data_IF_499750892865
#
_entry.id   IF_499750892865
#
_cell.length_a   1.000
_cell.length_b   1.000
_cell.length_c   1.000
_cell.angle_alpha   90.00
_cell.angle_beta   90.00
_cell.angle_gamma   90.00
#
_symmetry.space_group_name_H-M   'P 1'
#
loop_
_entity.id
_entity.type
_entity.pdbx_description
1 polymer ?
#
# COMPACT_ATOMS: atom_id res chain seq x y z
N UNK A 1 1.08 26.97 -18.45
CA UNK A 1 1.44 26.09 -17.42
C UNK A 1 3.11 26.00 -18.17
N UNK A 2 4.25 26.33 -17.00
CA UNK A 2 5.33 26.40 -16.80
C UNK A 2 5.67 24.69 -17.53
N UNK A 3 6.64 24.43 -18.37
CA UNK A 3 6.87 23.33 -18.98
C UNK A 3 7.56 22.77 -18.23
N UNK A 4 7.12 21.87 -17.09
CA UNK A 4 7.99 20.80 -16.15
C UNK A 4 8.31 20.15 -17.43
N UNK A 5 10.36 20.14 -17.20
CA UNK A 5 10.58 18.59 -18.33
C UNK A 5 9.63 17.51 -17.89
N UNK A 6 9.56 16.37 -18.87
CA UNK A 6 9.01 15.19 -18.49
C UNK A 6 9.43 14.07 -17.19
N UNK A 7 10.57 14.34 -17.25
CA UNK A 7 11.82 14.13 -15.82
C UNK A 7 11.56 14.66 -14.50
N UNK A 8 11.40 15.75 -14.38
CA UNK A 8 10.82 16.44 -13.55
C UNK A 8 8.95 16.05 -13.20
N UNK A 9 8.15 15.92 -14.06
CA UNK A 9 7.09 15.36 -13.55
C UNK A 9 6.99 14.36 -13.41
N UNK A 10 7.58 12.78 -13.82
CA UNK A 10 8.15 11.73 -13.38
C UNK A 10 8.09 11.66 -11.70
N UNK A 11 9.80 12.53 -11.83
CA UNK A 11 9.88 12.81 -10.30
C UNK A 11 8.96 13.06 -9.79
N UNK A 12 7.85 13.75 -9.96
CA UNK A 12 7.12 14.43 -8.83
C UNK A 12 5.84 13.19 -9.06
N UNK A 13 5.34 12.93 -9.65
CA UNK A 13 4.72 11.62 -9.71
C UNK A 13 4.95 10.58 -8.91
N UNK A 14 6.41 10.14 -8.59
CA UNK A 14 6.92 8.77 -7.90
C UNK A 14 6.94 9.84 -6.62
N UNK A 15 7.16 10.73 -6.25
CA UNK A 15 6.75 11.32 -5.15
C UNK A 15 5.51 11.67 -4.56
N UNK A 16 4.56 11.57 -5.31
CA UNK A 16 3.22 11.81 -4.78
C UNK A 16 2.80 10.44 -4.15
N UNK A 17 3.03 9.27 -5.30
CA UNK A 17 2.93 8.21 -4.85
C UNK A 17 3.67 6.96 -4.01
N UNK A 18 4.39 7.72 -3.57
CA UNK A 18 5.54 6.89 -2.65
C UNK A 18 4.83 6.75 -1.40
N UNK A 19 4.98 5.35 -0.58
CA UNK A 19 4.46 4.70 0.80
C UNK A 19 5.17 5.62 1.23
N UNK A 20 6.43 5.92 1.51
CA UNK A 20 7.66 6.02 2.77
C UNK A 20 7.18 7.19 3.11
N UNK A 21 6.29 7.62 2.94
CA UNK A 21 6.31 9.08 4.16
C UNK A 21 4.38 8.86 4.41
N UNK A 22 3.78 8.28 4.45
CA UNK A 22 2.33 7.81 4.34
C UNK A 22 2.15 8.68 5.70
N UNK A 23 3.35 6.99 7.04
CA UNK A 23 2.97 7.10 8.57
C UNK A 23 3.42 8.44 9.10
N UNK A 24 3.81 9.12 8.11
CA UNK A 24 4.60 11.20 8.87
C UNK A 24 3.13 11.92 8.58
N UNK A 25 2.73 11.93 7.28
CA UNK A 25 1.33 12.56 6.69
C UNK A 25 0.48 11.99 8.05
N UNK A 26 -0.54 10.96 8.47
CA UNK A 26 -0.96 10.46 8.83
C UNK A 26 -0.82 11.02 10.23
N UNK A 27 0.41 10.65 10.70
CA UNK A 27 0.53 11.21 12.37
C UNK A 27 0.70 12.61 12.27
N UNK A 28 1.36 13.47 11.30
CA UNK A 28 1.12 15.01 11.35
C UNK A 28 -0.60 15.43 11.64
N UNK A 29 -1.59 14.28 10.99
CA UNK A 29 -2.96 15.14 11.07
C UNK A 29 -3.22 14.86 12.21
N UNK A 30 -2.74 13.53 12.99
CA UNK A 30 -3.40 12.80 14.00
C UNK A 30 -3.08 13.85 15.17
N UNK A 31 -1.80 14.64 15.04
CA UNK A 31 -1.07 15.31 15.98
C UNK A 31 -1.31 16.81 15.75
N UNK A 32 -2.62 17.24 14.92
CA UNK A 32 -2.49 18.56 14.89
C UNK A 32 -3.47 19.12 15.96
N UNK A 33 -4.14 18.69 16.67
CA UNK A 33 -4.76 18.89 17.97
C UNK A 33 -4.26 18.24 19.01
N UNK A 34 -3.97 19.60 20.07
CA UNK A 34 -3.31 18.64 21.53
C UNK A 34 -3.88 17.44 22.20
N UNK A 35 -5.83 17.79 21.83
CA UNK A 35 -6.29 16.65 22.53
C UNK A 35 -6.14 14.78 22.12
N UNK A 36 -5.32 15.37 20.85
CA UNK A 36 -5.16 13.53 20.36
C UNK A 36 -3.66 13.75 20.79
N UNK A 37 -2.49 14.38 20.99
CA UNK A 37 -1.59 14.14 21.64
C UNK A 37 -1.87 13.53 22.78
N UNK A 38 -2.35 14.63 23.90
CA UNK A 38 -2.68 13.81 25.18
C UNK A 38 -3.18 12.64 25.68
N UNK A 39 -4.13 12.29 24.30
CA UNK A 39 -4.48 11.19 24.36
C UNK A 39 -3.45 10.00 23.95
N UNK A 40 -2.57 9.80 23.24
CA UNK A 40 -1.43 8.98 23.00
C UNK A 40 -0.51 8.88 23.98
N UNK A 41 -0.41 10.17 24.80
CA UNK A 41 0.51 10.31 25.76
C UNK A 41 0.25 9.44 26.88
N UNK A 42 -0.80 9.80 27.49
CA UNK A 42 -1.58 9.25 28.38
C UNK A 42 -1.80 7.58 28.10
N UNK A 43 -2.39 6.72 26.75
CA UNK A 43 -2.43 5.52 26.29
C UNK A 43 -1.05 5.30 26.33
N UNK A 44 -0.21 5.72 25.90
CA UNK A 44 1.09 5.27 26.16
C UNK A 44 1.42 5.17 27.69
N UNK A 45 1.31 5.69 28.36
CA UNK A 45 1.41 5.60 29.92
C UNK A 45 0.55 4.44 30.49
N UNK A 46 -0.11 4.67 30.03
CA UNK A 46 -1.08 3.58 30.69
C UNK A 46 -0.89 2.11 30.36
N UNK A 47 -0.06 1.62 28.89
CA UNK A 47 0.73 0.70 28.49
C UNK A 47 2.18 0.38 29.47
N UNK A 48 2.23 1.56 29.31
CA UNK A 48 4.09 1.36 30.46
C UNK A 48 3.38 0.65 31.73
N UNK A 49 2.00 1.25 32.28
CA UNK A 49 2.01 0.74 33.61
C UNK A 49 1.53 -1.15 33.31
N UNK A 50 0.87 -1.02 32.28
CA UNK A 50 0.41 -2.73 31.98
C UNK A 50 1.38 -3.57 31.81
N UNK A 51 2.90 -2.79 31.12
CA UNK A 51 4.07 -3.42 30.95
C UNK A 51 4.10 -3.91 31.86
N UNK A 52 4.97 -3.19 33.44
CA UNK A 52 5.47 -3.19 34.05
C UNK A 52 4.31 -4.29 35.85
N UNK A 53 2.98 -4.69 34.96
CA UNK A 53 2.51 -5.27 35.98
C UNK A 53 2.64 -6.91 35.94
N UNK A 54 2.45 -7.48 37.26
CA UNK A 54 2.83 -8.75 37.30
C UNK A 54 1.85 -9.75 37.02
N UNK A 55 1.97 -10.50 35.94
CA UNK A 55 1.42 -11.45 35.55
C UNK A 55 1.76 -13.00 35.29
N UNK A 56 0.87 -14.21 34.66
CA UNK A 56 1.76 -15.34 34.82
C UNK A 56 2.75 -15.26 33.57
N UNK A 57 3.80 -16.85 34.20
CA UNK A 57 5.47 -16.61 33.98
C UNK A 57 5.44 -16.64 32.32
N UNK A 58 4.62 -16.85 31.27
CA UNK A 58 4.48 -16.71 30.16
C UNK A 58 4.54 -15.27 29.29
N UNK A 59 3.51 -14.51 30.29
CA UNK A 59 3.34 -13.23 29.59
C UNK A 59 4.04 -12.43 30.25
N UNK A 60 4.92 -12.40 31.62
CA UNK A 60 5.80 -11.55 31.56
C UNK A 60 6.93 -11.75 30.91
N UNK A 61 7.14 -12.90 30.62
CA UNK A 61 8.25 -13.42 29.37
C UNK A 61 8.32 -12.60 28.23
N UNK A 62 7.09 -12.59 27.61
CA UNK A 62 6.89 -12.01 26.34
C UNK A 62 6.72 -10.15 26.86
N UNK A 63 6.38 -9.54 27.54
CA UNK A 63 6.68 -8.53 28.08
C UNK A 63 8.12 -7.89 28.15
N UNK A 64 8.76 -8.60 28.81
CA UNK A 64 10.14 -8.71 29.23
C UNK A 64 10.79 -8.28 27.67
N UNK A 65 10.41 -8.61 26.33
CA UNK A 65 10.92 -8.77 25.13
C UNK A 65 10.90 -7.00 24.80
N UNK A 66 9.93 -6.15 25.30
CA UNK A 66 9.30 -5.28 24.89
C UNK A 66 10.10 -3.91 25.89
N UNK A 67 11.13 -4.16 26.79
CA UNK A 67 11.14 -3.33 28.28
C UNK A 67 11.67 -2.38 27.67
N UNK A 68 12.78 -1.87 26.58
CA UNK A 68 13.63 -1.13 25.83
C UNK A 68 12.57 -0.41 25.13
N UNK A 69 11.30 -0.68 24.63
CA UNK A 69 10.63 -0.44 23.60
C UNK A 69 9.53 0.94 24.14
N UNK A 70 9.80 1.86 23.00
CA UNK A 70 8.75 3.28 23.74
C UNK A 70 8.10 2.72 23.52
N UNK A 71 6.70 3.35 24.15
CA UNK A 71 5.18 2.82 24.29
C UNK A 71 4.43 3.90 23.53
N UNK A 72 4.95 5.06 23.73
CA UNK A 72 4.50 6.21 22.49
C UNK A 72 4.52 5.71 21.13
N UNK A 73 6.12 5.44 20.62
CA UNK A 73 6.17 4.79 19.15
C UNK A 73 5.05 3.88 19.14
N UNK A 74 5.11 2.84 19.59
CA UNK A 74 4.20 1.72 19.36
C UNK A 74 2.79 2.35 19.38
N UNK A 75 1.90 3.10 20.20
CA UNK A 75 0.81 3.56 19.85
C UNK A 75 0.78 3.92 18.43
N UNK A 76 2.02 5.12 18.55
CA UNK A 76 1.40 6.09 17.39
C UNK A 76 1.93 4.99 15.88
N UNK A 77 2.11 3.75 16.19
CA UNK A 77 2.56 3.21 14.58
C UNK A 77 1.70 2.19 14.28
N UNK A 78 0.31 1.76 15.76
CA UNK A 78 -0.34 1.42 15.49
C UNK A 78 -1.62 1.92 14.99
N UNK A 79 -1.61 3.31 15.51
CA UNK A 79 -2.67 3.74 14.94
C UNK A 79 -2.28 4.62 13.52
N UNK A 80 -1.58 4.22 13.33
CA UNK A 80 -1.33 5.05 12.06
C UNK A 80 -1.80 3.83 10.82
N UNK A 81 -1.79 2.18 11.39
CA UNK A 81 -2.71 1.62 10.72
C UNK A 81 -4.17 1.38 10.67
N UNK A 82 -4.70 1.96 11.91
CA UNK A 82 -6.07 1.68 12.28
C UNK A 82 -6.54 2.90 12.10
N UNK A 83 -6.00 3.94 12.07
CA UNK A 83 -7.08 5.42 11.46
C UNK A 83 -7.25 5.47 10.21
N UNK A 84 -6.61 4.80 9.45
CA UNK A 84 -7.26 4.68 7.65
C UNK A 84 -8.13 3.71 7.48
N UNK A 85 -8.67 3.40 8.35
CA UNK A 85 -9.90 2.04 8.56
C UNK A 85 -11.15 2.99 8.53
N UNK A 86 -12.09 2.78 7.47
CA UNK A 86 -13.24 3.37 7.18
C UNK A 86 -14.55 2.38 7.29
N UNK A 87 -14.05 1.32 7.62
CA UNK A 87 -15.42 0.45 7.99
C UNK A 87 -14.73 -0.80 8.65
N UNK A 88 -15.38 -0.98 9.92
CA UNK A 88 -15.23 -1.94 10.66
C UNK A 88 -14.61 -3.34 10.52
N UNK A 89 -12.87 -3.77 10.53
CA UNK A 89 -12.43 -4.64 10.66
C UNK A 89 -12.55 -6.32 11.41
N UNK A 90 -12.29 -7.27 10.88
CA UNK A 90 -12.12 -8.31 11.90
C UNK A 90 -10.94 -7.68 12.62
N UNK A 91 -10.64 -8.35 14.35
CA UNK A 91 -9.62 -7.90 15.29
C UNK A 91 -8.68 -8.68 14.86
N UNK A 92 -8.78 -9.60 14.34
CA UNK A 92 -7.54 -10.87 14.38
C UNK A 92 -6.88 -10.76 12.73
N UNK A 93 -7.78 -9.62 12.13
CA UNK A 93 -6.69 -9.38 10.99
C UNK A 93 -6.35 -8.12 11.28
N UNK A 94 -6.82 -7.13 11.69
CA UNK A 94 -5.92 -5.66 11.92
C UNK A 94 -4.57 -5.86 13.49
N UNK A 95 -4.63 -6.87 13.99
CA UNK A 95 -3.69 -7.40 15.29
C UNK A 95 -2.75 -8.40 14.23
N UNK A 96 -2.57 -8.86 13.18
CA UNK A 96 -1.84 -9.12 12.36
C UNK A 96 -0.91 -9.02 11.64
N UNK A 97 -1.98 -7.62 11.12
CA UNK A 97 -1.26 -6.17 10.23
C UNK A 97 -0.28 -5.62 11.65
N UNK A 98 -1.00 -5.25 12.75
CA UNK A 98 -0.04 -4.61 13.49
C UNK A 98 1.12 -5.48 14.19
N UNK A 99 1.08 -6.62 14.39
CA UNK A 99 2.33 -7.69 15.05
C UNK A 99 3.34 -7.15 14.90
N UNK A 100 3.89 -7.10 13.59
CA UNK A 100 5.48 -6.13 12.66
C UNK A 100 5.90 -5.15 13.70
N UNK A 101 4.77 -4.11 14.30
CA UNK A 101 4.82 -2.86 14.96
C UNK A 101 5.58 -3.79 16.65
N UNK A 102 5.25 -4.52 17.02
CA UNK A 102 6.50 -5.16 18.29
C UNK A 102 8.05 -5.47 18.04
N UNK A 103 8.30 -6.13 16.33
CA UNK A 103 9.39 -6.55 16.67
C UNK A 103 9.88 -7.73 17.05
N UNK A 104 9.16 -8.33 17.88
CA UNK A 104 9.39 -9.71 18.53
C UNK A 104 10.07 -10.79 17.52
N UNK A 105 10.60 -11.69 18.39
CA UNK A 105 11.35 -12.85 17.31
C UNK A 105 10.45 -13.69 17.36
N UNK A 106 9.49 -13.64 17.86
CA UNK A 106 8.57 -15.23 17.60
C UNK A 106 7.15 -14.44 17.39
N UNK A 107 6.30 -14.50 16.04
CA UNK A 107 5.05 -14.10 15.32
C UNK A 107 3.72 -14.98 16.30
N UNK A 108 4.18 -15.68 16.65
CA UNK A 108 2.93 -15.98 17.75
C UNK A 108 2.82 -15.31 19.16
N UNK A 109 3.55 -14.78 19.58
CA UNK A 109 3.79 -14.28 20.63
C UNK A 109 3.65 -12.71 19.93
N UNK A 110 4.39 -12.20 19.49
CA UNK A 110 3.62 -10.83 18.59
C UNK A 110 2.10 -10.69 18.45
N UNK A 111 1.79 -11.60 17.97
CA UNK A 111 0.18 -11.29 17.48
C UNK A 111 -0.57 -11.42 18.75
N UNK A 112 -0.28 -12.34 19.69
CA UNK A 112 -0.95 -12.21 21.24
C UNK A 112 -0.49 -10.96 22.35
N UNK A 113 0.73 -10.50 22.21
CA UNK A 113 1.02 -9.25 22.41
C UNK A 113 0.36 -8.22 22.31
N UNK A 114 0.37 -8.08 20.60
CA UNK A 114 -0.40 -6.83 20.06
C UNK A 114 -2.14 -6.72 19.97
N UNK A 115 -2.82 -7.84 20.28
CA UNK A 115 -3.80 -7.43 20.73
C UNK A 115 -4.66 -7.73 22.32
N UNK A 116 -3.31 -7.77 23.00
CA UNK A 116 -3.53 -7.21 24.33
C UNK A 116 -2.96 -5.95 24.31
N UNK A 117 -2.18 -5.11 23.48
CA UNK A 117 -2.16 -3.76 23.53
C UNK A 117 -3.30 -2.87 22.81
N UNK A 118 -3.68 -3.39 21.56
CA UNK A 118 -4.75 -3.22 21.13
C UNK A 118 -5.64 -3.11 22.03
N UNK A 119 -5.99 -4.04 22.96
CA UNK A 119 -7.17 -4.13 24.19
C UNK A 119 -6.89 -2.52 25.24
N UNK A 120 -5.98 -2.54 25.33
CA UNK A 120 -5.38 -1.59 26.30
C UNK A 120 -6.04 0.18 25.58
N UNK A 121 -5.75 0.12 24.35
CA UNK A 121 -5.59 1.19 23.84
C UNK A 121 -7.03 1.72 23.34
N UNK A 122 -7.84 0.27 23.31
CA UNK A 122 -9.51 0.60 22.99
C UNK A 122 -10.46 1.15 24.43
N UNK A 123 -9.58 0.90 25.57
CA UNK A 123 -9.90 1.52 27.10
C UNK A 123 -9.51 3.01 26.84
N UNK A 124 -8.46 3.61 25.89
CA UNK A 124 -8.26 5.06 25.57
C UNK A 124 -9.08 5.39 25.10
N UNK A 125 -10.14 5.03 24.25
CA UNK A 125 -11.56 5.76 22.91
C UNK A 125 -10.55 5.75 22.08
N UNK A 126 -9.10 5.63 21.68
CA UNK A 126 -8.55 5.57 19.89
C UNK A 126 -9.19 4.34 19.18
N UNK A 127 -9.96 3.64 19.56
CA UNK A 127 -11.02 3.31 18.66
C UNK A 127 -11.48 1.88 19.65
N UNK A 128 -12.59 1.44 19.22
CA UNK A 128 -13.34 0.12 19.58
C UNK A 128 -13.10 -0.95 19.54
N UNK A 129 -13.18 -1.75 20.07
CA UNK A 129 -13.38 -3.34 19.72
C UNK A 129 -14.78 -4.04 20.50
N UNK A 130 -15.20 -4.21 19.12
CA UNK A 130 -16.68 -4.92 19.24
C UNK A 130 -17.54 -6.08 18.85
N UNK A 131 -18.32 -7.33 19.74
CA UNK A 131 -18.62 -8.27 19.29
C UNK A 131 -19.88 -7.70 17.86
N UNK A 132 -19.70 -8.22 16.31
CA UNK A 132 -20.55 -7.85 15.98
C UNK A 132 -21.02 -9.33 15.70
N UNK A 133 -22.51 -9.65 15.15
CA UNK A 133 -23.26 -10.58 14.77
C UNK A 133 -22.80 -10.89 13.52
N UNK A 134 -22.08 -12.52 13.69
CA UNK A 134 -21.85 -12.29 11.85
C UNK A 134 -22.68 -13.72 11.59
N UNK A 135 -22.70 -14.67 10.21
CA UNK A 135 -23.69 -15.75 9.52
C UNK A 135 -22.55 -16.89 10.33
N UNK A 136 -21.53 -16.68 10.61
CA UNK A 136 -20.57 -17.71 11.28
C UNK A 136 -20.59 -18.07 12.74
N UNK A 137 -21.11 -16.53 13.42
CA UNK A 137 -21.58 -16.71 14.86
C UNK A 137 -20.91 -14.93 15.43
N UNK A 138 -20.41 -14.76 16.53
CA UNK A 138 -20.40 -13.52 16.70
C UNK A 138 -18.58 -13.52 17.13
N UNK A 139 -18.41 -12.26 16.18
CA UNK A 139 -16.98 -11.97 15.96
C UNK A 139 -16.53 -10.62 16.31
N UNK A 140 -15.39 -10.42 16.82
CA UNK A 140 -14.44 -9.23 17.03
C UNK A 140 -14.18 -8.46 16.17
N UNK A 141 -14.43 -7.12 16.12
CA UNK A 141 -14.14 -5.98 15.35
C UNK A 141 -13.85 -4.92 15.86
N UNK A 142 -12.76 -4.24 15.11
CA UNK A 142 -12.39 -3.04 15.47
C UNK A 142 -13.11 -2.06 14.56
N UNK A 143 -13.73 -1.40 15.26
CA UNK A 143 -14.14 0.25 14.81
C UNK A 143 -13.77 1.00 15.04
N UNK A 144 -12.81 2.05 14.05
CA UNK A 144 -12.34 3.04 14.02
C UNK A 144 -13.37 4.44 14.34
N UNK A 145 -12.72 5.17 15.62
CA UNK A 145 -13.23 6.23 16.38
C UNK A 145 -12.66 7.53 15.72
N UNK A 146 -11.66 7.19 14.81
CA UNK A 146 -10.53 8.57 14.54
C UNK A 146 -10.82 9.62 12.44
N UNK A 147 -11.83 10.34 12.79
CA UNK A 147 -11.42 10.35 11.35
C UNK A 147 -10.30 11.35 11.01
N UNK A 148 -9.47 11.11 9.66
CA UNK A 148 -8.66 11.83 9.47
C UNK A 148 -8.88 12.57 8.26
N UNK A 149 -8.61 13.83 8.10
CA UNK A 149 -8.34 14.62 6.93
C UNK A 149 -8.78 13.91 6.13
N UNK A 150 -10.00 14.68 5.10
CA UNK A 150 -9.65 14.30 3.65
C UNK A 150 -8.98 14.44 2.84
N UNK A 151 -8.32 15.26 3.07
CA UNK A 151 -6.61 15.55 2.24
C UNK A 151 -5.48 14.32 2.55
N UNK A 152 -5.62 13.69 3.77
CA UNK A 152 -4.91 12.89 4.13
C UNK A 152 -5.45 11.67 3.67
N UNK A 153 -6.79 11.18 3.84
CA UNK A 153 -7.33 10.03 3.09
C UNK A 153 -7.49 9.70 1.49
N UNK A 154 -7.03 10.98 0.69
CA UNK A 154 -7.22 11.38 -0.57
C UNK A 154 -5.39 10.74 -0.63
N UNK A 155 -4.25 11.40 -0.24
CA UNK A 155 -3.01 11.13 -0.36
C UNK A 155 -2.63 9.52 -0.17
N UNK A 156 -3.39 8.84 0.93
CA UNK A 156 -3.55 7.69 1.24
C UNK A 156 -4.20 7.17 0.17
N UNK A 157 -5.21 7.10 -0.31
CA UNK A 157 -5.92 6.75 -2.28
C UNK A 157 -4.91 6.85 -2.94
N UNK A 158 -4.23 7.67 -3.34
CA UNK A 158 -3.31 7.96 -4.03
C UNK A 158 -1.82 7.21 -3.90
N UNK A 159 -1.49 7.00 -3.06
CA UNK A 159 -0.25 6.21 -2.88
C UNK A 159 -0.11 4.82 -3.11
N UNK A 160 -1.67 4.34 -3.19
CA UNK A 160 -1.82 2.41 -3.05
C UNK A 160 -1.09 2.44 -3.95
N UNK A 161 -0.67 2.65 -5.64
CA UNK A 161 -0.65 2.24 -7.09
C UNK A 161 0.54 3.21 -7.80
N UNK A 162 2.01 3.37 -8.07
CA UNK A 162 2.11 3.95 -8.71
C UNK A 162 1.85 3.82 -10.48
N UNK A 163 1.39 4.87 -10.95
CA UNK A 163 1.13 4.07 -12.64
C UNK A 163 2.38 4.07 -13.44
N UNK A 164 2.45 3.76 -14.76
CA UNK A 164 3.83 3.63 -15.44
C UNK A 164 4.36 5.08 -16.00
N UNK A 165 5.34 4.80 -16.32
CA UNK A 165 6.53 5.90 -16.31
C UNK A 165 5.96 6.50 -17.82
N UNK A 166 6.51 7.99 -17.56
CA UNK A 166 6.13 8.87 -18.46
C UNK A 166 7.69 9.31 -19.55
N UNK A 167 8.51 8.62 -19.20
CA UNK A 167 10.42 8.47 -19.30
C UNK A 167 10.73 7.13 -18.80
N UNK A 168 11.54 6.96 -19.87
CA UNK A 168 12.67 5.08 -19.65
C UNK A 168 12.92 5.23 -18.35
N UNK A 169 12.27 4.02 -18.19
CA UNK A 169 12.59 3.88 -16.20
C UNK A 169 14.58 3.79 -16.21
N UNK A 170 14.32 4.01 -15.51
CA UNK A 170 16.39 3.39 -15.21
C UNK A 170 17.29 2.28 -15.44
N UNK A 171 18.28 2.12 -15.87
CA UNK A 171 18.78 0.93 -16.14
C UNK A 171 19.35 0.55 -14.82
N UNK A 172 18.86 -0.65 -14.37
CA UNK A 172 19.09 -1.53 -12.95
C UNK A 172 20.51 -2.29 -13.08
N UNK A 173 21.14 -1.92 -12.14
CA UNK A 173 22.71 -2.57 -12.16
C UNK A 173 22.88 -3.21 -10.67
N UNK A 174 22.02 -4.03 -9.94
CA UNK A 174 21.30 -4.08 -8.68
C UNK A 174 20.45 -4.46 -8.16
N UNK A 175 19.99 -5.73 -7.34
CA UNK A 175 19.15 -6.48 -7.40
C UNK A 175 18.49 -5.28 -6.38
N UNK A 176 18.71 -4.47 -5.52
CA UNK A 176 18.62 -3.20 -4.67
C UNK A 176 18.41 -2.12 -5.24
N UNK A 177 18.73 -2.22 -6.57
CA UNK A 177 18.75 -0.38 -6.99
C UNK A 177 16.95 -0.07 -7.40
N UNK A 178 16.87 0.99 -8.04
CA UNK A 178 15.44 1.11 -8.81
C UNK A 178 16.12 1.69 -10.15
N UNK A 179 14.81 0.95 -10.77
CA UNK A 179 14.09 1.28 -12.23
C UNK A 179 13.22 2.88 -12.15
N UNK A 180 13.03 3.14 -11.09
CA UNK A 180 12.24 4.56 -10.46
C UNK A 180 13.65 5.83 -10.65
N UNK A 181 13.33 7.32 -10.84
CA UNK A 181 14.19 8.37 -10.67
C UNK A 181 14.31 8.33 -9.13
N UNK A 182 13.27 8.62 -8.13
CA UNK A 182 13.74 9.02 -6.84
C UNK A 182 14.31 8.44 -5.93
N UNK A 183 13.87 6.90 -5.86
CA UNK A 183 13.92 5.74 -4.64
C UNK A 183 14.07 4.66 -5.30
N UNK A 184 15.04 4.12 -4.50
CA UNK A 184 15.64 2.37 -4.68
C UNK A 184 14.74 1.72 -3.59
N UNK A 185 14.50 0.15 -4.94
CA UNK A 185 13.90 -0.73 -4.13
C UNK A 185 14.26 -2.37 -4.41
N UNK A 186 13.69 -3.45 -3.78
CA UNK A 186 14.03 -4.44 -4.30
C UNK A 186 13.42 -4.86 -5.93
N UNK A 187 14.12 -5.43 -6.57
CA UNK A 187 13.97 -5.72 -7.84
C UNK A 187 13.14 -7.66 -7.66
N UNK A 188 13.62 -7.96 -6.56
CA UNK A 188 12.47 -9.25 -6.20
C UNK A 188 11.27 -9.23 -5.60
N UNK A 189 10.10 -10.00 -6.40
CA UNK A 189 9.10 -9.45 -5.51
C UNK A 189 8.99 -10.26 -4.02
N UNK A 190 8.16 -10.03 -3.19
CA UNK A 190 7.78 -10.57 -2.18
C UNK A 190 9.10 -10.22 -0.31
N UNK A 191 8.36 -10.63 0.48
CA UNK A 191 9.47 -10.64 1.48
C UNK A 191 9.88 -11.47 1.88
N UNK A 192 11.24 -11.23 2.04
CA UNK A 192 11.87 -12.32 2.91
C UNK A 192 12.50 -13.38 1.37
N UNK A 193 12.60 -13.14 0.30
CA UNK A 193 13.34 -13.01 -0.96
C UNK A 193 14.23 -12.78 -1.16
N UNK A 194 15.07 -11.91 -0.65
CA UNK A 194 15.78 -10.71 -1.14
C UNK A 194 17.63 -11.39 -0.94
N UNK A 195 18.09 -11.32 -2.23
CA UNK A 195 19.66 -12.06 -2.55
C UNK A 195 20.26 -10.83 -3.53
N UNK A 196 21.83 -11.10 -3.11
CA UNK A 196 22.34 -10.33 -4.53
C UNK A 196 22.85 -11.64 -5.58
N UNK A 197 22.43 -13.06 -5.99
CA UNK A 197 22.37 -13.87 -6.68
C UNK A 197 21.84 -13.23 -8.25
N UNK A 198 22.26 -14.03 -9.29
CA UNK A 198 21.76 -12.70 -10.78
C UNK A 198 20.46 -13.63 -11.30
N UNK A 199 19.74 -12.29 -11.23
CA UNK A 199 18.43 -12.45 -11.87
C UNK A 199 17.71 -12.14 -13.06
N UNK A 200 18.75 -12.21 -14.15
CA UNK A 200 18.79 -11.53 -15.31
C UNK A 200 18.37 -9.95 -15.60
N UNK A 201 19.07 -9.16 -14.73
CA UNK A 201 18.76 -7.43 -15.07
C UNK A 201 18.95 -7.38 -15.99
N UNK A 202 19.66 -7.69 -17.11
CA UNK A 202 19.40 -7.30 -18.48
C UNK A 202 18.13 -7.69 -19.12
N UNK A 203 17.58 -8.70 -19.07
CA UNK A 203 15.82 -8.99 -19.40
C UNK A 203 15.02 -8.00 -19.03
N UNK A 204 15.57 -8.18 -17.68
CA UNK A 204 14.30 -6.61 -17.17
C UNK A 204 14.69 -5.29 -17.66
N UNK A 205 15.81 -5.16 -18.11
CA UNK A 205 16.01 -3.90 -18.90
C UNK A 205 15.75 -4.13 -19.85
N UNK A 206 15.85 -4.91 -20.93
CA UNK A 206 15.12 -4.68 -21.96
C UNK A 206 13.74 -4.71 -22.37
N UNK A 207 12.83 -4.94 -21.32
CA UNK A 207 11.33 -4.92 -20.94
C UNK A 207 11.15 -3.74 -20.47
N UNK A 208 11.53 -2.90 -19.57
CA UNK A 208 12.09 -1.61 -19.26
C UNK A 208 11.67 -1.06 -20.30
N UNK A 209 13.06 -1.31 -21.21
CA UNK A 209 12.84 0.15 -22.29
C UNK A 209 11.70 -0.17 -23.54
N UNK A 210 10.92 -0.84 -23.02
CA UNK A 210 9.87 -0.77 -24.18
C UNK A 210 8.68 -0.08 -23.66
N UNK A 211 8.46 0.70 -25.25
CA UNK A 211 7.37 2.17 -25.26
C UNK A 211 6.31 1.51 -25.40
N UNK A 212 5.00 1.80 -24.78
CA UNK A 212 4.01 1.57 -25.14
C UNK A 212 3.41 3.01 -25.05
N UNK A 213 1.83 2.61 -25.23
CA UNK A 213 0.61 3.97 -25.48
C UNK A 213 -0.45 3.40 -25.23
N UNK A 214 -1.52 3.87 -25.14
CA UNK A 214 -2.77 3.21 -24.74
C UNK A 214 -3.84 3.82 -26.25
N UNK A 215 -4.24 2.90 -26.90
CA UNK A 215 -5.34 2.47 -27.87
C UNK A 215 -6.79 3.22 -27.69
N UNK A 216 -6.51 5.00 -27.63
CA UNK A 216 -6.93 5.68 -27.96
C UNK A 216 -8.94 5.21 -28.79
N UNK A 217 -8.53 4.49 -29.34
CA UNK A 217 -9.81 4.13 -30.28
C UNK A 217 -10.33 2.97 -29.77
N UNK A 218 -10.06 1.99 -28.95
CA UNK A 218 -10.74 0.86 -27.77
C UNK A 218 -11.35 1.98 -26.66
N UNK A 219 -10.32 2.35 -25.83
CA UNK A 219 -10.72 3.30 -24.88
C UNK A 219 -11.86 4.30 -24.85
N UNK A 220 -12.41 5.17 -26.52
CA UNK A 220 -13.35 5.57 -26.52
C UNK A 220 -14.56 4.67 -27.19
N UNK A 221 -14.68 3.59 -27.27
CA UNK A 221 -15.63 2.35 -28.22
C UNK A 221 -16.02 1.35 -27.03
N UNK A 222 -14.98 1.38 -26.38
CA UNK A 222 -15.34 -0.21 -24.92
C UNK A 222 -15.38 0.56 -23.74
N UNK A 223 -15.98 0.37 -22.68
CA UNK A 223 -15.49 0.28 -21.42
C UNK A 223 -15.36 -1.25 -20.92
N UNK A 224 -14.58 -0.86 -19.93
CA UNK A 224 -14.33 -2.14 -18.83
C UNK A 224 -15.33 -2.63 -18.67
N UNK A 225 -15.83 -4.06 -18.58
CA UNK A 225 -16.69 -4.64 -18.05
C UNK A 225 -16.36 -5.39 -16.69
N UNK A 226 -17.50 -5.51 -15.44
CA UNK A 226 -16.93 -6.42 -14.60
C UNK A 226 -16.92 -8.26 -14.97
N UNK A 227 -16.11 -8.79 -14.63
CA UNK A 227 -16.60 -10.15 -14.80
C UNK A 227 -17.24 -10.97 -14.70
N UNK A 228 -18.28 -10.88 -13.60
CA UNK A 228 -19.22 -11.42 -12.97
C UNK A 228 -20.37 -10.31 -12.94
N UNK A 229 -21.58 -10.12 -13.63
CA UNK A 229 -22.47 -9.40 -13.82
C UNK A 229 -23.15 -9.35 -12.11
N UNK A 230 -23.16 -10.25 -11.57
CA UNK A 230 -24.00 -10.57 -10.34
C UNK A 230 -22.54 -10.04 -9.17
N UNK A 231 -22.70 -9.25 -8.46
CA UNK A 231 -21.42 -8.49 -7.84
C UNK A 231 -22.04 -8.31 -6.09
N UNK A 232 -21.67 -8.76 -4.99
CA UNK A 232 -22.52 -8.10 -4.03
C UNK A 232 -22.08 -6.46 -4.08
N UNK A 233 -22.53 -5.76 -3.05
CA UNK A 233 -23.02 -4.44 -3.14
C UNK A 233 -21.48 -3.47 -2.59
N UNK A 234 -20.47 -4.49 -2.10
CA UNK A 234 -19.17 -3.83 -1.56
C UNK A 234 -18.04 -4.06 -2.73
N UNK A 235 -18.21 -5.09 -3.25
CA UNK A 235 -17.24 -5.67 -4.69
C UNK A 235 -17.72 -4.49 -5.43
N UNK A 236 -19.23 -4.24 -6.20
CA UNK A 236 -19.60 -3.46 -6.83
C UNK A 236 -18.78 -1.54 -6.96
N UNK A 237 -18.89 -1.42 -5.75
CA UNK A 237 -18.57 -0.75 -4.98
C UNK A 237 -17.01 -0.11 -5.38
N UNK A 238 -15.88 -1.21 -5.26
CA UNK A 238 -14.83 -1.28 -5.42
C UNK A 238 -14.33 -1.59 -6.77
N UNK A 239 -14.92 -1.97 -7.39
CA UNK A 239 -15.22 -1.85 -9.36
C UNK A 239 -15.07 -0.84 -9.42
N UNK A 240 -16.36 0.06 -9.52
CA UNK A 240 -16.82 1.23 -10.04
C UNK A 240 -15.52 2.42 -9.65
N UNK A 241 -15.21 2.24 -8.17
CA UNK A 241 -14.05 3.07 -7.70
C UNK A 241 -12.48 2.94 -8.74
N UNK A 242 -12.48 1.33 -8.82
CA UNK A 242 -11.49 1.13 -9.94
C UNK A 242 -11.13 1.62 -11.13
N UNK A 243 -12.36 1.10 -11.58
CA UNK A 243 -12.58 1.53 -13.08
C UNK A 243 -12.55 3.03 -13.08
N UNK A 244 -13.28 4.46 -12.27
CA UNK A 244 -13.26 5.82 -12.44
C UNK A 244 -11.45 6.14 -12.36
N UNK A 245 -10.77 5.25 -11.26
CA UNK A 245 -9.28 5.24 -11.05
C UNK A 245 -8.84 4.88 -12.47
N UNK A 246 -8.96 3.83 -13.07
CA UNK A 246 -8.17 3.93 -14.27
C UNK A 246 -8.48 4.69 -15.47
N UNK A 247 -9.36 4.85 -15.75
CA UNK A 247 -9.45 6.62 -16.23
C UNK A 247 -9.32 7.62 -16.10
N UNK A 248 -8.76 7.88 -14.86
CA UNK A 248 -7.96 9.04 -14.12
C UNK A 248 -6.67 8.73 -14.93
N UNK A 249 -6.19 7.55 -14.81
CA UNK A 249 -4.84 7.28 -15.30
C UNK A 249 -4.51 7.14 -16.34
N UNK A 250 -5.60 6.32 -17.03
CA UNK A 250 -5.57 6.74 -18.59
C UNK A 250 -5.66 8.47 -19.23
N UNK A 251 -6.48 9.23 -19.29
CA UNK A 251 -6.30 10.46 -19.02
C UNK A 251 -5.32 11.03 -18.83
N UNK A 252 -4.27 10.93 -17.71
CA UNK A 252 -2.94 11.60 -17.09
C UNK A 252 -1.61 11.30 -18.22
N UNK A 253 -2.42 9.71 -18.82
CA UNK A 253 -1.14 9.47 -19.45
C UNK A 253 -1.31 9.78 -21.33
N UNK A 254 -2.25 9.98 -21.77
CA UNK A 254 -3.05 10.13 -22.98
C UNK A 254 -2.21 11.78 -22.74
N UNK A 255 -2.44 12.80 -21.72
CA UNK A 255 -2.18 14.26 -21.64
C UNK A 255 -0.83 14.31 -21.55
N UNK A 256 -0.53 13.39 -21.01
CA UNK A 256 1.33 13.66 -21.11
C UNK A 256 2.07 13.36 -21.96
N UNK A 257 1.59 12.87 -23.42
CA UNK A 257 1.89 12.16 -24.77
C UNK A 257 1.40 11.05 -24.88
N UNK A 258 0.73 10.38 -24.30
CA UNK A 258 0.39 9.07 -24.94
C UNK A 258 1.57 7.92 -25.13
N UNK A 259 2.91 8.41 -24.68
CA UNK A 259 3.87 7.32 -24.55
C UNK A 259 4.34 6.73 -23.04
N UNK A 260 4.37 6.32 -22.68
CA UNK A 260 4.73 5.48 -21.23
C UNK A 260 6.03 3.98 -21.20
N UNK A 261 6.29 3.63 -19.83
CA UNK A 261 7.30 2.07 -19.84
C UNK A 261 6.60 1.57 -18.49
N UNK A 262 6.23 0.69 -18.80
CA UNK A 262 5.82 -0.40 -18.14
C UNK A 262 7.43 -0.64 -16.90
N UNK A 263 7.36 -0.76 -15.94
CA UNK A 263 8.81 -1.53 -14.86
C UNK A 263 8.24 -2.62 -14.71
N UNK A 264 9.32 -3.69 -14.48
CA UNK A 264 9.25 -5.18 -14.06
C UNK A 264 10.10 -5.57 -13.04
N UNK A 265 9.55 -6.12 -12.46
CA UNK A 265 10.08 -7.05 -11.02
C UNK A 265 10.02 -8.71 -11.16
N UNK A 266 10.72 -9.54 -10.82
CA UNK A 266 10.93 -10.65 -10.83
C UNK A 266 10.46 -11.19 -9.36
N UNK A 267 9.60 -12.29 -9.33
CA UNK A 267 9.37 -13.27 -8.35
C UNK A 267 10.48 -14.28 -7.84
N UNK A 268 10.33 -15.53 -6.62
CA UNK A 268 11.13 -15.92 -6.41
C UNK A 268 11.72 -17.19 -6.95
N UNK A 269 10.68 -17.39 -8.18
CA UNK A 269 10.66 -18.35 -9.33
C UNK A 269 10.75 -17.85 -10.43
N UNK A 270 11.92 -16.61 -10.69
CA UNK A 270 12.13 -16.43 -11.54
C UNK A 270 10.75 -15.69 -12.85
N UNK A 271 10.00 -15.43 -12.19
CA UNK A 271 8.74 -14.84 -13.33
C UNK A 271 8.54 -13.68 -13.26
N UNK A 272 8.76 -13.02 -14.51
CA UNK A 272 8.85 -11.09 -14.38
C UNK A 272 7.16 -10.79 -14.63
N UNK A 273 6.80 -9.82 -14.08
CA UNK A 273 5.65 -9.15 -13.70
C UNK A 273 6.11 -7.77 -14.20
N UNK A 274 4.78 -7.11 -15.08
CA UNK A 274 4.82 -5.63 -15.01
C UNK A 274 4.44 -5.06 -13.75
N UNK A 275 4.49 -3.90 -13.14
CA UNK A 275 4.83 -2.97 -12.45
C UNK A 275 3.40 -2.26 -12.87
N UNK A 276 2.31 -2.42 -12.84
CA UNK A 276 1.28 -1.31 -12.99
C UNK A 276 -0.20 -2.13 -12.88
N UNK A 277 -1.21 -1.15 -11.72
CA UNK A 277 -2.51 -1.66 -11.63
C UNK A 277 -3.22 -1.30 -12.77
N UNK A 278 -3.29 -0.32 -12.50
CA UNK A 278 -4.35 0.50 -13.96
C UNK A 278 -4.01 0.64 -15.18
N UNK A 279 -2.87 0.34 -15.96
CA UNK A 279 -2.26 0.09 -17.04
C UNK A 279 -1.64 -1.06 -16.87
N UNK A 280 -1.77 -2.27 -17.62
CA UNK A 280 -0.73 -2.84 -17.78
C UNK A 280 -1.16 -4.41 -18.86
N UNK A 281 0.50 -4.49 -19.32
CA UNK A 281 0.00 -5.80 -20.49
C UNK A 281 -0.13 -7.23 -20.24
N UNK A 282 0.03 -7.15 -18.69
CA UNK A 282 -0.71 -8.18 -17.83
C UNK A 282 -2.01 -8.27 -17.50
N UNK A 283 -2.68 -9.36 -17.10
CA UNK A 283 -3.90 -9.36 -16.07
C UNK A 283 -5.29 -9.67 -17.08
N UNK A 284 -6.22 -8.53 -17.32
CA UNK A 284 -7.20 -8.64 -17.44
C UNK A 284 -7.30 -8.51 -19.15
N UNK A 285 -8.38 -8.92 -20.18
CA UNK A 285 -8.54 -8.93 -21.31
C UNK A 285 -8.50 -7.64 -21.77
N UNK A 286 -9.32 -6.75 -21.04
CA UNK A 286 -9.60 -5.28 -21.69
C UNK A 286 -8.32 -4.41 -21.21
N UNK A 287 -7.83 -4.13 -20.27
CA UNK A 287 -6.15 -4.12 -20.28
C UNK A 287 -5.08 -4.20 -20.92
N UNK A 288 -5.32 -5.79 -21.33
CA UNK A 288 -4.08 -6.05 -22.67
C UNK A 288 -4.82 -5.49 -24.14
N UNK A 289 -5.69 -5.39 -23.99
CA UNK A 289 -5.79 -5.14 -25.19
C UNK A 289 -6.13 -2.96 -25.61
N UNK A 290 -6.28 -2.32 -24.74
CA UNK A 290 -5.97 -0.53 -24.35
C UNK A 290 -4.62 -0.23 -24.49
N UNK A 291 -3.65 -1.30 -24.93
CA UNK A 291 -2.16 -1.10 -24.47
C UNK A 291 -1.36 -1.64 -25.94
N UNK A 292 -0.76 -0.98 -26.37
CA UNK A 292 -0.09 -0.99 -27.70
C UNK A 292 1.39 -0.39 -27.75
N UNK A 293 2.49 -0.75 -28.75
CA UNK A 293 4.06 -0.10 -29.05
C UNK A 293 3.29 0.92 -29.15
N UNK A 294 3.96 1.77 -28.73
CA UNK A 294 4.30 3.42 -28.96
C UNK A 294 4.42 3.79 -30.60
N UNK A 295 5.59 2.87 -30.82
CA UNK A 295 6.13 3.01 -32.02
C UNK A 295 5.83 1.85 -32.93
N UNK A 296 5.18 2.53 -33.72
CA UNK A 296 4.03 1.47 -34.99
C UNK A 296 5.11 1.32 -36.03
N UNK A 297 4.37 -0.09 -36.58
CA UNK A 297 5.52 -0.32 -37.67
C UNK A 297 4.55 -0.51 -39.11
N UNK A 298 4.81 -0.67 -39.90
CA UNK A 298 4.12 -0.71 -41.57
C UNK A 298 4.36 -2.44 -41.56
N UNK A 299 3.04 -2.77 -41.62
CA UNK A 299 2.74 -4.70 -42.05
C UNK A 299 2.64 -4.71 -43.06
N UNK A 300 3.71 -5.54 -44.23
CA UNK A 300 3.45 -5.89 -45.25
C UNK A 300 3.27 -7.58 -45.21
N UNK A 301 2.19 -7.74 -45.47
CA UNK A 301 1.43 -8.65 -45.99
C UNK A 301 1.99 -9.48 -46.49
#
# INVERSE_FOLDING_TARGET
>A
MNQLSKIDYQRYVERKHSKKQINKVILNDLTAEQSMIDLIASTADALTQWLHGDYYHSKNMRLKQLQDRNMETVVTEILCQTSILEEPVEFTSIVGQCAGVLKMSDKYEGIVTTAEIMAVMSEHDLFDIDKLDSDEGAVLYLINNIELSEQVMKHIYETKYLPPMIVQPNTVTSNFDSDLLTEKSSMILGKGTYHNEDICLDSINLFNSVPLCLNERILTRLSETPKKPDMSADTKRQWLTFVSESYRTYRDLIQTGNKFYERHKVDKRGRTYAQGYHVSTQGNHFRKAIVEFADKEVIEG
#
